data_IF_147319241920
#
_entry.id   IF_147319241920
#
_cell.length_a   1.000
_cell.length_b   1.000
_cell.length_c   1.000
_cell.angle_alpha   90.00
_cell.angle_beta   90.00
_cell.angle_gamma   90.00
#
_symmetry.space_group_name_H-M   'P 1'
#
loop_
_entity.id
_entity.type
_entity.pdbx_description
1 polymer ?
#
# COMPACT_ATOMS: atom_id res chain seq x y z
N UNK A 1 77.88 11.55 -22.98
CA UNK A 1 77.14 10.52 -22.96
C UNK A 1 75.38 10.80 -22.36
N UNK A 2 74.69 10.93 -22.00
CA UNK A 2 73.63 11.26 -21.60
C UNK A 2 72.30 10.30 -22.39
N UNK A 3 71.77 9.06 -21.56
CA UNK A 3 70.70 8.24 -21.87
C UNK A 3 69.64 8.97 -21.08
N UNK A 4 68.54 9.01 -21.79
CA UNK A 4 67.78 9.66 -21.73
C UNK A 4 66.57 8.25 -21.39
N UNK A 5 66.19 8.35 -20.08
CA UNK A 5 65.02 7.22 -20.05
C UNK A 5 63.40 7.54 -20.54
N UNK A 6 62.77 6.74 -21.69
CA UNK A 6 61.40 7.19 -21.92
C UNK A 6 60.18 6.19 -20.94
N UNK A 7 60.04 7.24 -20.25
CA UNK A 7 58.82 6.47 -19.74
C UNK A 7 57.19 6.40 -20.09
N UNK A 8 57.50 4.92 -20.07
CA UNK A 8 55.85 4.31 -20.79
C UNK A 8 55.25 4.40 -19.63
N UNK A 9 54.06 5.44 -20.15
CA UNK A 9 52.70 5.53 -19.27
C UNK A 9 51.65 4.72 -19.94
N UNK A 10 51.64 3.74 -18.74
CA UNK A 10 50.47 2.46 -19.27
C UNK A 10 49.24 3.08 -18.72
N UNK A 11 48.47 3.63 -19.57
CA UNK A 11 46.90 4.05 -19.40
C UNK A 11 45.90 3.01 -19.18
N UNK A 12 45.71 2.17 -18.27
CA UNK A 12 45.00 1.45 -17.81
C UNK A 12 43.39 1.85 -17.32
N UNK A 13 42.41 1.80 -18.81
CA UNK A 13 41.27 2.16 -19.41
C UNK A 13 40.60 0.92 -17.81
N UNK A 14 40.28 2.07 -16.97
CA UNK A 14 38.87 1.86 -15.88
C UNK A 14 37.54 1.79 -16.68
N UNK A 15 36.69 0.58 -16.72
CA UNK A 15 35.74 0.00 -17.04
C UNK A 15 35.23 0.56 -15.94
N UNK A 16 34.59 1.84 -15.88
CA UNK A 16 33.43 1.95 -14.99
C UNK A 16 31.85 1.13 -15.75
N UNK A 17 31.56 0.01 -14.47
CA UNK A 17 31.11 -0.67 -14.65
C UNK A 17 29.70 0.42 -14.46
N UNK A 18 28.87 1.00 -14.95
CA UNK A 18 27.52 1.89 -14.74
C UNK A 18 26.78 0.49 -14.24
N UNK A 19 26.61 -0.21 -13.50
CA UNK A 19 25.57 -1.09 -12.83
C UNK A 19 24.12 -0.29 -12.82
N UNK A 20 23.23 -0.44 -13.65
CA UNK A 20 22.70 0.29 -13.49
C UNK A 20 21.50 -0.22 -12.36
N UNK A 21 21.64 0.78 -11.60
CA UNK A 21 20.76 0.51 -10.01
C UNK A 21 19.25 0.59 -10.57
N UNK A 22 19.16 -0.48 -11.04
CA UNK A 22 17.15 -0.44 -10.92
C UNK A 22 17.00 -0.51 -9.60
N UNK A 23 16.11 0.93 -9.56
CA UNK A 23 15.83 1.65 -8.50
C UNK A 23 14.18 0.61 -7.93
N UNK A 24 14.35 -0.17 -6.99
CA UNK A 24 13.30 -1.34 -6.96
C UNK A 24 11.72 -0.75 -6.92
N UNK A 25 11.60 0.61 -6.53
CA UNK A 25 10.28 1.61 -6.70
C UNK A 25 10.06 1.57 -8.56
N UNK A 26 10.55 1.60 -9.49
CA UNK A 26 10.78 1.71 -10.90
C UNK A 26 9.89 -0.23 -11.36
N UNK A 27 10.79 -0.88 -10.45
CA UNK A 27 10.19 -2.23 -10.60
C UNK A 27 9.36 -2.32 -10.78
N UNK A 28 8.88 -2.38 -8.98
CA UNK A 28 7.39 -2.50 -8.91
C UNK A 28 6.13 -2.13 -10.07
N UNK A 29 6.71 -0.42 -9.72
CA UNK A 29 5.59 0.35 -11.01
C UNK A 29 5.32 -0.25 -11.94
N UNK A 30 6.56 -0.86 -12.94
CA UNK A 30 6.08 -1.54 -14.01
C UNK A 30 5.67 -3.04 -13.93
N UNK A 31 5.94 -3.27 -12.92
CA UNK A 31 5.09 -4.70 -12.39
C UNK A 31 3.73 -4.33 -11.99
N UNK A 32 3.21 -3.32 -11.35
CA UNK A 32 1.75 -2.96 -10.89
C UNK A 32 1.41 -2.75 -12.60
N UNK A 33 2.01 -1.58 -13.19
CA UNK A 33 1.34 -1.05 -14.20
C UNK A 33 0.70 -2.18 -15.51
N UNK A 34 1.46 -3.48 -16.10
CA UNK A 34 1.87 -4.53 -16.53
C UNK A 34 0.08 -4.83 -15.44
N UNK A 35 0.22 -5.16 -14.28
CA UNK A 35 -0.64 -6.25 -13.89
C UNK A 35 -2.08 -5.40 -14.36
N UNK A 36 -2.23 -4.63 -14.25
CA UNK A 36 -3.36 -3.54 -14.18
C UNK A 36 -3.76 -3.09 -15.39
N UNK A 37 -2.93 -3.51 -16.40
CA UNK A 37 -2.68 -3.67 -18.12
C UNK A 37 -3.94 -3.98 -18.80
N UNK A 38 -5.15 -4.25 -18.20
CA UNK A 38 -6.31 -5.33 -18.38
C UNK A 38 -7.25 -4.89 -18.76
N UNK A 39 -8.49 -5.24 -20.01
CA UNK A 39 -9.89 -4.35 -19.56
C UNK A 39 -10.69 -5.13 -18.58
N UNK A 40 -10.13 -5.99 -17.77
CA UNK A 40 -11.07 -6.25 -16.82
C UNK A 40 -10.55 -5.63 -15.29
N UNK A 41 -11.36 -4.91 -14.05
CA UNK A 41 -10.74 -5.05 -12.93
C UNK A 41 -10.29 -5.97 -12.00
N UNK A 42 -9.31 -6.34 -12.21
CA UNK A 42 -8.33 -7.90 -11.55
C UNK A 42 -9.02 -8.19 -10.04
N UNK A 43 -9.17 -7.23 -9.08
CA UNK A 43 -9.99 -7.44 -8.19
C UNK A 43 -11.24 -7.16 -7.96
N UNK A 44 -12.15 -7.59 -9.08
CA UNK A 44 -13.61 -6.43 -9.18
C UNK A 44 -13.39 -5.69 -8.90
N UNK A 45 -15.13 -4.92 -8.63
CA UNK A 45 -15.74 -3.90 -8.39
C UNK A 45 -15.89 -4.07 -6.66
N UNK A 46 -16.20 -4.73 -6.33
CA UNK A 46 -17.13 -4.93 -5.26
C UNK A 46 -15.82 -4.32 -3.46
N UNK A 47 -16.68 -3.84 -2.79
CA UNK A 47 -15.19 -3.25 -1.85
C UNK A 47 -15.43 -4.63 -0.98
N UNK A 48 -14.17 -4.46 -0.50
CA UNK A 48 -13.67 -5.55 0.90
C UNK A 48 -15.06 -6.04 1.72
N UNK A 49 -15.28 -7.19 2.58
CA UNK A 49 -16.06 -7.18 2.96
C UNK A 49 -15.87 -6.53 4.48
N UNK A 50 -14.85 -6.79 4.99
CA UNK A 50 -14.23 -6.19 5.93
C UNK A 50 -14.83 -4.56 6.01
N UNK A 51 -14.62 -4.00 5.05
CA UNK A 51 -14.86 -2.43 5.19
C UNK A 51 -15.91 -2.33 4.59
N UNK A 52 -16.55 -2.83 4.23
CA UNK A 52 -18.42 -3.02 3.75
C UNK A 52 -19.16 -3.06 5.03
N UNK A 53 -18.69 -4.15 6.12
CA UNK A 53 -19.12 -4.60 7.65
C UNK A 53 -18.71 -3.77 8.55
N UNK A 54 -17.62 -3.09 8.24
CA UNK A 54 -17.90 -2.29 9.60
C UNK A 54 -17.58 -0.52 8.95
N UNK A 55 -18.42 -0.42 7.85
CA UNK A 55 -18.64 1.03 7.59
C UNK A 55 -18.97 1.48 8.71
N UNK A 56 -19.96 1.63 9.22
CA UNK A 56 -20.81 1.83 10.39
C UNK A 56 -20.60 2.61 11.67
N UNK A 57 -19.45 2.30 11.69
CA UNK A 57 -17.76 2.17 13.11
C UNK A 57 -16.95 3.30 12.29
N UNK A 58 -16.76 3.67 11.47
CA UNK A 58 -15.49 4.36 11.20
C UNK A 58 -16.35 6.32 10.94
N UNK A 59 -15.61 6.87 11.38
CA UNK A 59 -15.40 8.33 11.45
C UNK A 59 -15.66 8.96 9.56
N UNK A 60 -16.72 9.48 9.78
CA UNK A 60 -16.95 10.21 8.39
C UNK A 60 -15.99 11.65 8.38
N UNK A 61 -15.69 12.10 7.02
CA UNK A 61 -14.88 13.00 6.72
C UNK A 61 -13.92 12.92 5.22
N UNK A 62 -11.99 13.13 5.87
CA UNK A 62 -11.56 12.88 4.97
C UNK A 62 -10.91 11.74 5.26
N UNK A 63 -10.50 11.07 4.02
CA UNK A 63 -10.34 9.54 4.03
C UNK A 63 -8.99 9.46 2.78
N UNK A 64 -8.08 8.52 3.53
CA UNK A 64 -6.81 8.48 2.96
C UNK A 64 -7.03 6.65 2.34
N UNK A 65 -6.92 6.47 0.95
CA UNK A 65 -6.69 4.87 0.16
C UNK A 65 -5.41 5.09 0.30
N UNK A 66 -4.34 4.31 0.73
CA UNK A 66 -3.08 3.80 0.73
C UNK A 66 -3.02 2.70 -0.15
N UNK A 67 -2.47 2.57 -1.36
CA UNK A 67 -2.17 1.27 -2.26
C UNK A 67 -3.81 0.88 -2.99
N UNK A 68 -4.40 1.80 -3.50
CA UNK A 68 -6.02 1.65 -3.34
C UNK A 68 -6.30 0.71 -5.05
N UNK A 69 -5.09 0.61 -5.92
CA UNK A 69 -5.18 -0.49 -6.74
C UNK A 69 -6.51 0.34 -7.86
N UNK A 70 -7.15 -0.06 -8.54
CA UNK A 70 -8.33 0.04 -9.10
C UNK A 70 -9.45 0.53 -8.45
N UNK A 71 -9.43 0.92 -7.04
CA UNK A 71 -10.09 2.06 -6.69
C UNK A 71 -11.37 1.34 -5.73
N UNK A 72 -11.47 -0.15 -5.96
CA UNK A 72 -13.04 -0.78 -5.21
C UNK A 72 -13.46 -0.12 -3.78
N UNK A 73 -12.84 0.33 -3.07
CA UNK A 73 -12.08 0.69 -2.04
C UNK A 73 -12.91 2.14 -1.55
N UNK A 74 -12.01 3.10 -2.31
CA UNK A 74 -11.75 4.22 -2.37
C UNK A 74 -13.17 4.76 -3.08
N UNK A 75 -13.95 4.52 -4.17
CA UNK A 75 -15.68 4.45 -4.65
C UNK A 75 -16.30 3.94 -3.63
N UNK A 76 -15.95 3.36 -2.91
CA UNK A 76 -16.88 2.52 -1.87
C UNK A 76 -16.94 3.71 -0.79
N UNK A 77 -15.85 4.08 -0.45
CA UNK A 77 -15.93 5.28 0.79
C UNK A 77 -16.76 6.47 -0.11
N UNK A 78 -15.93 7.01 -0.85
CA UNK A 78 -16.74 8.42 -1.68
C UNK A 78 -18.05 7.83 -1.78
N UNK A 79 -18.94 6.79 -2.30
CA UNK A 79 -20.10 6.65 -2.39
C UNK A 79 -20.94 6.72 -0.94
N UNK A 80 -20.16 6.45 -0.10
CA UNK A 80 -20.62 6.41 1.44
C UNK A 80 -20.62 8.06 2.17
N UNK A 81 -20.61 8.88 1.63
CA UNK A 81 -19.96 10.35 1.96
C UNK A 81 -18.92 10.44 2.73
N UNK A 82 -17.61 10.05 1.95
CA UNK A 82 -16.45 10.31 2.41
C UNK A 82 -15.82 11.89 1.53
N UNK A 83 -15.26 12.15 1.92
CA UNK A 83 -13.95 12.82 0.77
C UNK A 83 -12.54 11.89 0.96
N UNK A 84 -12.47 11.30 -0.34
CA UNK A 84 -11.32 10.55 -0.47
C UNK A 84 -10.08 10.84 -1.41
N UNK A 85 -9.09 11.03 -0.65
CA UNK A 85 -7.72 10.84 -1.56
C UNK A 85 -7.21 9.20 -1.43
N UNK A 86 -6.90 8.98 -3.16
CA UNK A 86 -6.63 7.30 -3.18
C UNK A 86 -5.06 7.91 -3.38
N UNK A 87 -4.56 6.74 -3.27
CA UNK A 87 -3.06 6.37 -4.51
C UNK A 87 -2.90 5.51 -4.38
N UNK A 88 -1.68 5.01 -5.27
CA UNK A 88 -1.03 3.69 -6.18
C UNK A 88 -0.07 3.97 -6.81
N UNK A 89 1.13 3.06 -6.80
CA UNK A 89 2.30 3.42 -7.72
C UNK A 89 1.87 3.26 -9.25
N UNK A 90 1.02 2.84 -9.30
CA UNK A 90 0.60 2.11 -10.83
C UNK A 90 -0.54 3.10 -11.63
N UNK A 91 -0.30 3.60 -12.57
CA UNK A 91 -0.83 4.81 -12.94
C UNK A 91 -1.73 3.87 -13.74
N UNK A 92 -2.11 2.76 -14.32
CA UNK A 92 -3.01 2.21 -15.22
C UNK A 92 -4.17 2.24 -13.66
N UNK A 93 -3.93 1.50 -13.22
CA UNK A 93 -4.72 1.33 -11.45
C UNK A 93 -5.42 2.65 -11.40
N UNK A 94 -4.87 3.95 -11.22
CA UNK A 94 -4.92 5.33 -11.21
C UNK A 94 -6.09 6.09 -12.18
N UNK A 95 -5.22 5.32 -13.45
CA UNK A 95 -7.08 5.38 -14.72
C UNK A 95 -7.93 4.78 -14.54
N UNK A 96 -8.06 3.37 -14.15
CA UNK A 96 -8.83 2.53 -13.76
C UNK A 96 -10.09 3.29 -12.67
N UNK A 97 -9.20 3.45 -12.03
CA UNK A 97 -9.96 3.89 -10.43
C UNK A 97 -11.01 5.38 -10.71
N UNK A 98 -10.14 5.79 -11.52
CA UNK A 98 -10.67 7.84 -12.07
C UNK A 98 -12.53 7.19 -12.97
N UNK A 99 -11.72 5.88 -13.95
CA UNK A 99 -13.24 5.74 -14.51
C UNK A 99 -14.13 5.02 -13.72
N UNK A 100 -14.00 4.27 -12.60
CA UNK A 100 -14.94 3.70 -11.44
C UNK A 100 -15.47 5.00 -11.11
N UNK A 101 -14.84 5.25 -10.46
CA UNK A 101 -15.44 6.34 -9.57
C UNK A 101 -16.20 7.57 -10.45
N UNK A 102 -16.30 8.11 -11.79
CA UNK A 102 -16.97 8.47 -12.83
C UNK A 102 -17.96 7.78 -13.18
N UNK A 103 -18.17 6.55 -13.36
CA UNK A 103 -19.21 5.54 -14.13
C UNK A 103 -19.83 5.59 -12.71
N UNK A 104 -19.27 5.92 -11.23
CA UNK A 104 -19.90 5.29 -10.23
C UNK A 104 -21.04 6.82 -10.26
N UNK A 105 -20.93 7.56 -10.24
CA UNK A 105 -20.79 9.54 -9.72
C UNK A 105 -20.63 9.74 -8.78
N UNK A 106 -19.57 9.32 -8.25
CA UNK A 106 -19.01 9.67 -7.09
C UNK A 106 -17.49 10.65 -7.25
N UNK A 107 -16.78 11.78 -6.36
CA UNK A 107 -15.90 12.12 -6.56
C UNK A 107 -15.13 11.04 -5.72
N UNK A 108 -13.73 11.51 -6.09
CA UNK A 108 -12.44 10.95 -5.70
C UNK A 108 -11.02 11.63 -6.33
N UNK A 109 -10.19 11.82 -5.50
CA UNK A 109 -9.53 12.42 -5.66
C UNK A 109 -8.01 11.15 -5.65
N UNK A 110 -7.44 10.93 -7.27
CA UNK A 110 -7.20 9.77 -7.02
C UNK A 110 -5.64 10.32 -7.94
N UNK A 111 -4.73 9.66 -7.30
CA UNK A 111 -3.09 9.94 -7.63
C UNK A 111 -1.87 9.14 -7.55
N UNK A 112 -1.18 9.24 -8.62
CA UNK A 112 -0.18 8.16 -8.18
C UNK A 112 0.69 8.82 -7.39
N UNK A 113 1.35 8.32 -6.68
CA UNK A 113 2.50 7.88 -5.45
C UNK A 113 3.39 6.79 -5.41
N UNK A 114 4.74 7.07 -5.21
CA UNK A 114 5.25 5.63 -4.51
C UNK A 114 5.55 6.16 -3.02
N UNK A 115 4.65 5.03 -2.01
CA UNK A 115 4.32 4.90 -0.81
C UNK A 115 6.19 5.19 0.22
N UNK A 116 7.24 4.32 -0.71
CA UNK A 116 8.19 4.49 -0.15
C UNK A 116 8.94 6.14 -0.42
N UNK A 117 8.88 7.32 -0.91
CA UNK A 117 8.82 7.96 -0.87
C UNK A 117 7.71 9.42 -0.61
N UNK A 118 6.42 8.85 -0.59
CA UNK A 118 5.48 9.70 -0.29
C UNK A 118 5.27 9.94 1.13
N UNK A 119 4.94 11.40 1.27
CA UNK A 119 5.15 11.46 2.67
C UNK A 119 3.43 11.88 2.90
N UNK A 120 2.70 11.36 3.82
CA UNK A 120 1.25 11.52 4.51
C UNK A 120 1.66 12.65 5.05
N UNK A 121 0.41 13.86 4.83
CA UNK A 121 0.33 15.04 5.49
C UNK A 121 -0.12 14.57 7.02
N UNK A 122 0.33 15.34 7.66
CA UNK A 122 0.11 15.45 9.31
C UNK A 122 -1.44 15.70 9.75
N UNK A 123 -2.26 15.42 10.90
CA UNK A 123 -3.32 15.69 11.15
C UNK A 123 -4.52 16.59 10.36
N UNK A 124 -4.23 14.87 8.80
CA UNK A 124 -5.13 15.86 8.29
C UNK A 124 -6.39 14.61 7.52
N UNK A 125 -6.42 13.54 8.08
CA UNK A 125 -7.47 12.59 8.02
C UNK A 125 -8.32 11.95 9.20
N UNK A 126 -9.47 11.95 8.97
CA UNK A 126 -10.30 11.18 10.09
C UNK A 126 -10.60 9.88 9.43
N UNK A 127 -10.16 9.44 8.46
CA UNK A 127 -9.81 7.97 8.40
C UNK A 127 -8.86 7.48 7.46
N UNK A 128 -7.95 6.31 7.56
CA UNK A 128 -6.44 5.88 6.91
C UNK A 128 -6.96 4.42 6.51
N UNK A 129 -7.35 3.90 5.32
CA UNK A 129 -7.34 2.40 4.78
C UNK A 129 -5.58 2.44 4.74
N UNK A 130 -5.53 0.98 4.53
CA UNK A 130 -4.88 0.19 3.98
C UNK A 130 -4.90 -1.31 4.09
N UNK A 131 -5.14 -1.86 2.99
CA UNK A 131 -5.74 -2.93 2.53
C UNK A 131 -4.50 -3.84 1.53
N UNK A 132 -4.41 -5.12 1.78
CA UNK A 132 -3.28 -5.94 1.31
C UNK A 132 -2.02 -5.11 0.56
N UNK A 133 -1.23 -4.56 1.35
CA UNK A 133 -0.44 -3.68 1.13
C UNK A 133 0.14 -3.97 2.74
N UNK A 134 1.87 -3.96 2.74
CA UNK A 134 2.25 -4.02 3.94
C UNK A 134 3.94 -3.51 3.74
N UNK A 135 4.14 -2.29 4.35
CA UNK A 135 5.04 -1.56 4.34
C UNK A 135 5.27 -1.04 5.98
N UNK A 136 6.56 -1.48 7.02
CA UNK A 136 6.12 -1.24 8.03
C UNK A 136 6.66 0.48 8.78
N UNK A 137 7.06 0.87 7.84
CA UNK A 137 7.74 2.51 7.96
C UNK A 137 6.58 3.52 7.72
N UNK A 138 5.80 2.93 7.07
CA UNK A 138 4.42 4.01 6.99
C UNK A 138 3.07 4.16 7.93
N UNK A 139 3.61 2.98 9.47
CA UNK A 139 3.10 3.25 10.63
C UNK A 139 2.98 4.01 11.08
N UNK A 140 3.88 5.08 11.49
CA UNK A 140 4.10 6.42 12.25
C UNK A 140 3.48 7.13 11.15
N UNK A 141 3.74 7.27 10.02
CA UNK A 141 3.16 8.39 8.92
C UNK A 141 1.68 8.23 9.22
N UNK A 142 0.95 6.59 8.96
CA UNK A 142 -0.60 6.62 9.53
C UNK A 142 -0.60 7.30 10.67
N UNK A 143 0.21 7.18 11.82
CA UNK A 143 -0.27 7.65 13.28
C UNK A 143 -0.44 9.34 13.00
N UNK A 144 0.76 9.70 12.21
CA UNK A 144 0.58 11.23 12.56
C UNK A 144 -0.42 12.08 11.60
N UNK A 145 -0.90 10.98 10.70
CA UNK A 145 -1.57 11.48 9.35
C UNK A 145 -3.01 11.37 9.98
N UNK A 146 -3.27 10.63 10.59
CA UNK A 146 -4.70 11.04 11.34
C UNK A 146 -5.02 12.08 12.39
N UNK A 147 -6.12 12.52 12.16
CA UNK A 147 -6.00 13.78 12.95
C UNK A 147 -6.27 13.16 14.63
N UNK A 148 -6.92 13.27 15.85
CA UNK A 148 -7.21 13.09 16.91
C UNK A 148 -8.72 12.55 17.14
N UNK A 149 -9.21 11.49 16.97
CA UNK A 149 -10.05 11.00 16.93
C UNK A 149 -10.30 10.11 15.46
N UNK A 150 -9.17 10.25 15.01
CA UNK A 150 -9.42 9.67 13.93
C UNK A 150 -9.20 8.00 13.49
N UNK A 151 -9.81 7.57 12.29
CA UNK A 151 -9.33 5.93 12.34
C UNK A 151 -8.12 5.71 11.45
N UNK A 152 -7.90 4.57 11.84
CA UNK A 152 -6.94 3.62 10.52
C UNK A 152 -7.64 2.50 10.53
N UNK A 153 -8.00 1.86 9.57
CA UNK A 153 -8.45 0.85 9.37
C UNK A 153 -7.86 -0.13 8.19
N UNK A 154 -6.95 -1.35 8.51
CA UNK A 154 -5.89 -2.16 7.79
C UNK A 154 -5.84 -3.32 8.20
N UNK A 155 -6.30 -4.29 7.26
CA UNK A 155 -5.97 -5.67 6.68
C UNK A 155 -5.06 -6.58 5.33
N UNK A 156 -3.96 -7.16 5.79
CA UNK A 156 -3.47 -7.77 5.20
C UNK A 156 -3.16 -8.93 5.36
N UNK A 157 -2.05 -9.97 4.96
CA UNK A 157 -1.83 -11.19 5.26
C UNK A 157 -0.84 -11.62 6.20
N UNK A 158 -1.11 -12.20 7.47
CA UNK A 158 -0.49 -12.82 8.20
C UNK A 158 0.50 -13.51 7.79
N UNK A 159 1.70 -13.76 8.96
CA UNK A 159 2.44 -15.26 8.47
C UNK A 159 1.68 -16.68 8.58
N UNK A 160 0.90 -16.63 9.10
CA UNK A 160 0.01 -18.50 8.96
C UNK A 160 -0.30 -18.22 7.49
N UNK A 161 -0.33 -17.31 6.39
CA UNK A 161 -0.79 -17.39 5.05
C UNK A 161 0.60 -18.40 4.11
N UNK A 162 1.41 -18.86 4.64
CA UNK A 162 2.39 -19.78 4.34
C UNK A 162 2.37 -20.91 3.87
N UNK A 163 1.32 -21.26 5.78
CA UNK A 163 0.64 -22.88 6.11
C UNK A 163 0.04 -23.67 4.67
N UNK A 164 -0.38 -22.53 3.71
CA UNK A 164 -1.44 -23.05 2.89
C UNK A 164 -0.56 -23.25 1.52
N UNK A 165 0.74 -22.77 1.49
CA UNK A 165 1.32 -23.52 0.34
C UNK A 165 1.34 -22.16 -0.66
N UNK A 166 2.45 -22.63 -1.90
CA UNK A 166 2.70 -21.83 -2.99
C UNK A 166 1.46 -21.23 -3.94
N UNK A 167 0.12 -22.05 -3.66
CA UNK A 167 -0.76 -22.04 -4.73
C UNK A 167 -2.22 -21.11 -4.17
N UNK A 168 -1.78 -20.89 -2.57
CA UNK A 168 -2.47 -19.64 -1.96
C UNK A 168 -2.83 -18.52 -2.10
N UNK A 169 -3.67 -17.60 -2.19
CA UNK A 169 -3.24 -16.02 -2.68
C UNK A 169 -2.28 -15.49 -1.95
N UNK A 170 -1.95 -14.26 -2.16
CA UNK A 170 -1.25 -13.02 -1.47
C UNK A 170 0.06 -13.74 -1.79
N UNK A 171 1.36 -12.83 -1.03
CA UNK A 171 2.63 -12.85 -0.73
C UNK A 171 2.98 -14.22 -0.39
N UNK A 172 4.58 -14.49 -0.76
CA UNK A 172 5.11 -15.95 -0.39
C UNK A 172 6.44 -15.63 -0.10
N UNK A 173 6.99 -14.30 0.03
CA UNK A 173 7.59 -13.84 0.83
C UNK A 173 7.63 -12.87 2.15
N UNK A 174 8.11 -13.78 3.56
CA UNK A 174 8.10 -12.99 5.23
C UNK A 174 7.50 -11.98 5.01
N UNK A 175 8.59 -11.36 4.27
CA UNK A 175 8.62 -9.86 4.90
C UNK A 175 7.52 -8.99 4.21
N UNK A 176 6.58 -9.33 3.49
CA UNK A 176 5.24 -9.30 3.37
C UNK A 176 4.19 -9.53 4.22
N UNK A 177 4.35 -10.20 5.01
CA UNK A 177 3.37 -10.73 6.01
C UNK A 177 3.68 -9.97 7.22
N UNK A 178 2.35 -9.80 7.70
CA UNK A 178 2.50 -9.70 9.74
C UNK A 178 2.69 -10.99 10.32
N UNK A 179 3.64 -10.61 11.29
CA UNK A 179 3.78 -11.71 12.19
C UNK A 179 3.05 -11.82 13.04
N UNK A 180 2.50 -12.26 14.20
CA UNK A 180 1.71 -12.59 15.22
C UNK A 180 1.36 -11.48 16.19
N UNK A 181 0.42 -10.63 16.34
CA UNK A 181 -0.07 -9.51 16.88
C UNK A 181 0.99 -8.18 16.71
N UNK A 182 1.73 -8.35 15.60
CA UNK A 182 2.57 -7.26 15.00
C UNK A 182 1.87 -5.87 14.69
N UNK A 183 0.67 -6.00 13.94
CA UNK A 183 -0.30 -4.78 13.92
C UNK A 183 -1.13 -4.41 15.65
N UNK A 184 -1.48 -5.05 15.70
CA UNK A 184 -1.85 -5.22 17.73
C UNK A 184 -0.49 -4.13 18.29
N UNK A 185 0.38 -4.24 18.39
CA UNK A 185 1.49 -3.82 18.47
C UNK A 185 1.70 -2.84 18.10
N UNK A 186 2.07 -2.40 17.28
CA UNK A 186 2.36 -1.26 16.51
C UNK A 186 1.04 -0.10 16.36
N UNK A 187 -0.05 -0.26 17.29
CA UNK A 187 -1.01 0.23 17.09
C UNK A 187 -1.59 0.32 19.05
N UNK A 188 -1.18 -0.06 20.07
CA UNK A 188 -1.07 -0.27 21.01
C UNK A 188 -1.39 1.05 21.81
N UNK A 189 -0.76 2.33 21.58
CA UNK A 189 -1.42 3.69 21.85
C UNK A 189 -2.01 4.02 21.52
N UNK A 190 -3.07 3.57 20.54
CA UNK A 190 -4.19 4.00 19.91
C UNK A 190 -5.76 3.11 21.11
N UNK A 191 -6.74 3.51 21.06
CA UNK A 191 -8.05 2.66 21.30
C UNK A 191 -8.61 1.59 20.02
N UNK A 192 -8.11 0.01 20.07
CA UNK A 192 -8.08 -0.78 19.94
C UNK A 192 -9.91 -0.92 19.39
N UNK A 193 -10.39 -0.56 18.76
CA UNK A 193 -12.05 -1.17 18.28
C UNK A 193 -12.43 -2.32 17.88
N UNK A 194 -11.34 -3.33 17.31
CA UNK A 194 -11.32 -4.27 16.54
C UNK A 194 -9.73 -4.77 16.14
N UNK A 195 -10.21 -5.69 16.69
CA UNK A 195 -9.08 -6.71 16.67
C UNK A 195 -8.96 -8.28 15.66
N UNK A 196 -9.08 -8.83 14.86
CA UNK A 196 -9.10 -10.37 14.29
C UNK A 196 -7.42 -10.72 13.60
N UNK A 197 -7.15 -11.49 13.80
CA UNK A 197 -5.69 -12.50 13.32
C UNK A 197 -6.41 -13.95 13.35
N UNK A 198 -6.04 -14.13 11.95
CA UNK A 198 -6.16 -15.95 11.01
C UNK A 198 -7.27 -16.16 10.42
N UNK A 199 -7.43 -17.14 9.94
CA UNK A 199 -8.23 -17.45 8.54
C UNK A 199 -9.73 -16.87 8.74
N UNK A 200 -9.74 -16.35 7.52
CA UNK A 200 -11.40 -15.63 6.76
C UNK A 200 -12.34 -16.17 5.51
N UNK A 201 -11.36 -17.14 5.31
CA UNK A 201 -11.58 -18.04 4.38
C UNK A 201 -10.87 -18.94 3.83
N UNK A 202 -11.33 -20.07 2.67
CA UNK A 202 -10.37 -21.29 2.76
C UNK A 202 -8.93 -21.10 1.58
N UNK A 203 -8.15 -21.03 2.87
CA UNK A 203 -6.53 -20.81 2.35
C UNK A 203 -5.91 -19.62 2.63
N UNK A 204 -6.89 -18.89 3.44
CA UNK A 204 -6.46 -17.13 3.71
C UNK A 204 -6.64 -16.82 5.05
N UNK A 205 -5.28 -16.27 5.39
CA UNK A 205 -4.92 -16.19 6.70
C UNK A 205 -4.27 -14.71 6.80
N UNK A 206 -5.39 -13.40 7.70
CA UNK A 206 -5.64 -12.15 7.53
C UNK A 206 -5.42 -11.90 8.87
N UNK A 207 -4.83 -10.45 9.16
CA UNK A 207 -4.64 -9.39 10.15
C UNK A 207 -5.88 -8.45 9.80
N UNK A 208 -6.66 -8.33 10.73
CA UNK A 208 -7.60 -7.30 10.56
C UNK A 208 -8.12 -6.16 11.88
N UNK A 209 -7.33 -4.43 11.68
CA UNK A 209 -7.47 -4.07 12.81
C UNK A 209 -8.04 -2.87 12.36
N UNK A 210 -9.18 -1.99 13.33
CA UNK A 210 -9.55 -0.64 13.20
C UNK A 210 -9.37 -0.21 15.18
N UNK A 211 -8.54 1.06 14.64
CA UNK A 211 -8.43 1.88 15.86
C UNK A 211 -8.39 2.91 16.03
N UNK A 212 -8.34 3.92 16.69
CA UNK A 212 -8.78 5.05 16.83
C UNK A 212 -7.57 6.32 17.82
N UNK A 213 -7.40 6.89 16.74
CA UNK A 213 -6.47 7.68 17.36
C UNK A 213 -6.80 8.47 19.07
N UNK A 214 -6.23 8.70 19.73
CA UNK A 214 -6.32 8.83 21.12
C UNK A 214 -6.30 10.68 21.41
#
# INVERSE_FOLDING_TARGET
MKMTLISTINLSLLFLCFGQIVNASEDDRRKWNNRYNTGEYIYGKKPLTFLKKKLEILVRGNALVLAMGEGRNAVFLAGSGFDVDGCDISEKAIEKSKLFAQKSGVALNAFVADLEEYKIPVDKYDLITCFYYTQRDLIPQIKEGLKKGGMVMFETYSIDQLKYGKDAPGPKNPDYLLKHNELLDSFRDFRILYYREGEIAENKSVVSLIAQKK
#
